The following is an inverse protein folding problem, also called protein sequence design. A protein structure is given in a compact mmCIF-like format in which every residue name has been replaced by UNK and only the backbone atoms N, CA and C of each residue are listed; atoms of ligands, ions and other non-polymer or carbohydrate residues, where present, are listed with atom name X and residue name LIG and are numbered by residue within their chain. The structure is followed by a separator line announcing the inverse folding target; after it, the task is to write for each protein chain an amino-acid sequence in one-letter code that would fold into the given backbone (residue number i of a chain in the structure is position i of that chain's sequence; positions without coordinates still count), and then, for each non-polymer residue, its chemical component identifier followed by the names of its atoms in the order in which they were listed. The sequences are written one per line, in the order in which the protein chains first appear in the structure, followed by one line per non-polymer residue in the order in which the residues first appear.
data_IF_436092615691
#
_entry.id   IF_436092615691
#
_cell.length_a   1.000
_cell.length_b   1.000
_cell.length_c   1.000
_cell.angle_alpha   90.00
_cell.angle_beta   90.00
_cell.angle_gamma   90.00
#
_symmetry.space_group_name_H-M   'P 1'
#
loop_
_entity.id
_entity.type
_entity.pdbx_description
1 polymer ?
#
# COMPACT_ATOMS: atom_id res chain seq x y z
N UNK A 1 -5.56 -1.04 -15.31
CA UNK A 1 -4.89 -1.98 -14.37
C UNK A 1 -3.83 -3.49 -15.05
N UNK A 2 -3.31 -2.81 -16.25
CA UNK A 2 -3.06 -3.92 -17.56
C UNK A 2 -1.41 -4.21 -18.08
N UNK A 3 -0.99 -2.83 -17.07
CA UNK A 3 0.48 -2.59 -17.51
C UNK A 3 1.43 -2.60 -16.36
N UNK A 4 2.88 -3.04 -16.23
CA UNK A 4 3.79 -3.39 -15.11
C UNK A 4 4.56 -1.72 -15.51
N UNK A 5 4.30 -0.72 -14.29
CA UNK A 5 5.40 -0.09 -14.74
C UNK A 5 6.31 0.05 -13.45
N UNK A 6 7.62 1.07 -13.71
CA UNK A 6 8.34 1.33 -12.96
C UNK A 6 7.70 2.48 -12.03
N UNK A 7 8.19 2.49 -10.57
CA UNK A 7 7.86 3.59 -9.57
C UNK A 7 8.21 5.08 -10.44
N UNK A 8 9.11 5.35 -11.39
CA UNK A 8 9.41 6.75 -12.17
C UNK A 8 8.22 6.41 -13.18
N UNK A 9 7.50 5.73 -13.96
CA UNK A 9 6.86 5.85 -15.27
C UNK A 9 5.53 5.71 -14.22
N UNK A 10 4.93 4.80 -13.42
CA UNK A 10 4.23 5.69 -12.53
C UNK A 10 3.61 7.12 -12.40
N UNK A 11 4.32 7.64 -11.71
CA UNK A 11 4.83 8.83 -11.14
C UNK A 11 4.56 9.98 -12.71
N UNK A 12 5.20 9.11 -13.64
CA UNK A 12 4.61 10.27 -14.89
C UNK A 12 3.62 10.21 -15.20
N UNK A 13 2.99 9.27 -15.41
CA UNK A 13 1.19 9.06 -15.38
C UNK A 13 0.54 9.68 -14.75
N UNK A 14 1.00 9.30 -13.12
CA UNK A 14 0.02 10.77 -12.42
C UNK A 14 0.70 12.52 -12.38
N UNK A 15 1.63 12.77 -13.25
CA UNK A 15 2.06 13.81 -13.48
C UNK A 15 0.86 14.48 -14.53
N UNK A 16 0.45 13.58 -15.21
CA UNK A 16 -0.70 13.90 -16.66
C UNK A 16 -1.88 14.38 -16.55
N UNK A 17 -2.32 13.74 -15.30
CA UNK A 17 -4.02 14.25 -14.62
C UNK A 17 -4.09 15.32 -14.01
N UNK A 18 -4.98 16.23 -14.68
CA UNK A 18 -5.67 17.78 -13.75
C UNK A 18 -5.96 17.72 -12.56
N UNK A 19 -5.83 18.59 -11.94
CA UNK A 19 -6.45 18.66 -10.79
C UNK A 19 -7.85 18.46 -11.09
N UNK A 20 -8.89 18.52 -10.20
CA UNK A 20 -10.11 18.19 -10.55
C UNK A 20 -10.88 19.18 -9.42
N UNK A 21 -10.12 20.35 -8.52
CA UNK A 21 -10.17 21.51 -7.77
C UNK A 21 -9.39 21.83 -7.39
N UNK A 22 -9.38 22.99 -6.53
CA UNK A 22 -7.99 23.71 -6.77
C UNK A 22 -7.60 23.16 -4.95
N UNK A 23 -6.10 23.17 -4.76
CA UNK A 23 -5.59 22.85 -3.55
C UNK A 23 -5.99 23.61 -2.63
N UNK A 24 -6.79 22.69 -1.23
CA UNK A 24 -6.91 22.97 -0.39
C UNK A 24 -8.61 23.27 -0.11
N UNK A 25 -9.26 23.25 -1.26
CA UNK A 25 -10.74 24.05 -1.35
C UNK A 25 -11.77 22.21 -1.04
N UNK A 26 -11.32 21.31 -1.48
CA UNK A 26 -12.13 20.33 -1.11
C UNK A 26 -11.36 19.30 -0.46
N UNK A 27 -11.73 18.03 0.74
CA UNK A 27 -11.64 16.59 0.96
C UNK A 27 -11.57 16.02 0.04
N UNK A 28 -10.89 14.95 -0.72
CA UNK A 28 -11.54 13.99 -1.40
C UNK A 28 -10.54 12.70 -1.22
N UNK A 29 -10.26 11.67 -0.67
CA UNK A 29 -10.04 10.67 -0.36
C UNK A 29 -9.44 9.76 -2.42
N UNK A 30 -7.86 10.29 -2.16
CA UNK A 30 -7.01 9.30 -3.53
C UNK A 30 -6.36 8.45 -3.05
N UNK A 31 -6.24 7.35 -3.80
CA UNK A 31 -5.57 6.37 -3.90
C UNK A 31 -4.10 6.92 -4.37
N UNK A 32 -4.52 7.50 -5.46
CA UNK A 32 -3.29 7.78 -6.43
C UNK A 32 -2.45 9.57 -5.52
N UNK A 33 -3.05 9.86 -4.59
CA UNK A 33 -2.50 10.52 -3.55
C UNK A 33 -1.69 9.84 -2.72
N UNK A 34 -2.19 8.84 -2.17
CA UNK A 34 -1.11 7.85 -0.82
C UNK A 34 0.21 7.25 -1.99
N UNK A 35 -0.47 6.60 -2.77
CA UNK A 35 0.43 6.17 -3.70
C UNK A 35 1.65 7.76 -4.25
N UNK A 36 1.48 8.44 -4.37
CA UNK A 36 2.18 9.47 -4.32
C UNK A 36 3.15 9.85 -3.34
N UNK A 37 2.39 9.78 -1.67
CA UNK A 37 3.32 9.61 -0.63
C UNK A 37 4.29 8.93 -0.88
N UNK A 38 3.98 7.56 -0.99
CA UNK A 38 4.91 6.26 -0.81
C UNK A 38 6.15 6.60 -2.13
N UNK A 39 6.12 7.35 -3.00
CA UNK A 39 6.83 7.58 -4.24
C UNK A 39 8.13 8.52 -3.47
N UNK A 40 7.29 9.89 -2.59
CA UNK A 40 7.76 10.81 -2.00
C UNK A 40 8.57 9.98 -1.07
N UNK A 41 8.39 9.10 -0.38
CA UNK A 41 9.23 8.25 0.88
C UNK A 41 10.08 7.70 0.57
N UNK A 42 10.33 6.72 -0.80
CA UNK A 42 11.04 6.60 -1.68
C UNK A 42 12.22 6.94 -2.38
N UNK A 43 11.90 8.49 -2.08
CA UNK A 43 12.64 9.68 -2.47
C UNK A 43 13.68 9.61 -1.51
N UNK A 44 13.08 10.19 -1.08
CA UNK A 44 13.84 10.86 0.45
C UNK A 44 14.37 10.23 0.92
N UNK A 45 14.02 8.68 1.03
CA UNK A 45 14.81 7.63 2.23
C UNK A 45 15.65 6.89 1.75
N UNK A 46 15.56 7.47 0.19
CA UNK A 46 17.01 6.78 -1.19
C UNK A 46 16.46 4.95 -1.07
N UNK A 47 15.57 4.40 -0.47
CA UNK A 47 15.21 3.06 -0.33
C UNK A 47 13.41 3.20 -0.47
N UNK A 48 13.17 1.75 -1.13
CA UNK A 48 11.82 1.40 -1.27
C UNK A 48 10.97 1.64 -0.18
N UNK A 49 9.71 2.09 -0.05
CA UNK A 49 9.11 2.90 0.93
C UNK A 49 8.71 1.54 1.98
N UNK A 50 8.08 0.57 1.29
CA UNK A 50 8.25 -0.91 2.28
C UNK A 50 9.26 -1.45 3.38
N UNK A 51 10.26 -0.82 2.80
CA UNK A 51 11.65 -1.23 3.51
C UNK A 51 11.30 0.06 4.73
N UNK A 52 11.12 0.92 4.28
CA UNK A 52 11.05 2.48 5.26
C UNK A 52 10.26 1.88 6.12
N UNK A 53 8.52 1.58 5.96
CA UNK A 53 7.84 1.00 6.98
C UNK A 53 8.28 -0.14 7.77
N UNK A 54 9.19 -1.04 6.76
CA UNK A 54 9.49 -1.87 7.76
C UNK A 54 10.54 -1.69 9.35
N UNK A 55 11.46 -0.82 8.46
CA UNK A 55 12.38 -0.29 9.65
C UNK A 55 11.77 0.84 10.59
N UNK A 56 10.45 1.65 10.27
CA UNK A 56 10.56 2.59 10.95
C UNK A 56 9.00 2.35 11.72
N UNK A 57 8.46 1.27 11.40
CA UNK A 57 6.93 0.98 11.86
C UNK A 57 6.64 -0.23 12.06
N UNK A 58 7.10 -1.21 11.78
CA UNK A 58 6.47 -2.77 11.70
C UNK A 58 7.92 -2.87 12.80
N UNK A 59 9.22 -3.32 12.51
CA UNK A 59 9.91 -3.41 13.33
C UNK A 59 9.92 -2.96 14.93
N UNK A 60 9.70 -2.05 14.91
CA UNK A 60 10.11 -1.11 16.42
C UNK A 60 8.54 -1.25 17.15
N UNK A 61 7.62 -1.47 16.69
CA UNK A 61 6.12 -2.06 17.07
C UNK A 61 5.86 -3.74 17.20
N UNK A 62 7.20 -4.29 16.95
CA UNK A 62 6.55 -5.90 16.30
C UNK A 62 5.91 -6.37 15.67
N UNK A 63 5.77 -6.10 14.64
CA UNK A 63 4.79 -6.29 13.64
C UNK A 63 5.27 -7.25 12.45
N UNK A 64 5.82 -8.53 13.21
CA UNK A 64 6.36 -9.30 12.46
C UNK A 64 6.23 -9.98 11.42
N UNK A 65 4.79 -9.99 10.91
CA UNK A 65 3.89 -10.42 9.59
C UNK A 65 3.54 -9.37 8.56
N UNK A 66 3.80 -8.16 9.21
CA UNK A 66 3.51 -6.97 8.64
C UNK A 66 4.47 -6.90 7.32
N UNK A 67 3.72 -7.03 5.88
CA UNK A 67 4.83 -6.61 4.33
C UNK A 67 4.40 -6.13 3.54
N UNK A 68 4.54 -6.03 2.99
CA UNK A 68 4.14 -4.96 1.28
C UNK A 68 3.97 -6.53 0.50
N UNK A 69 2.83 -6.59 -0.39
CA UNK A 69 2.88 -7.28 -1.15
C UNK A 69 3.74 -7.94 -2.46
N UNK A 70 3.88 -9.17 -2.57
CA UNK A 70 5.08 -10.14 -3.55
C UNK A 70 4.19 -10.82 -4.38
N UNK A 71 4.51 -10.79 -5.73
CA UNK A 71 4.53 -12.09 -5.83
C UNK A 71 4.71 -12.91 -6.52
N UNK A 72 6.23 -13.33 -5.80
CA UNK A 72 7.06 -14.15 -6.07
C UNK A 72 7.44 -15.28 -4.78
N UNK A 73 7.05 -14.20 -3.41
CA UNK A 73 7.16 -15.04 -2.53
C UNK A 73 5.92 -16.08 -1.85
N UNK A 74 5.92 -17.42 -1.22
CA UNK A 74 5.20 -18.00 -0.63
C UNK A 74 4.84 -17.37 0.65
N UNK A 75 3.56 -16.65 1.09
CA UNK A 75 3.14 -16.32 2.26
C UNK A 75 2.52 -17.16 2.92
N UNK A 76 3.04 -17.96 3.85
CA UNK A 76 2.06 -19.20 4.75
C UNK A 76 0.71 -17.91 5.31
N UNK A 77 -0.05 -18.31 5.63
CA UNK A 77 -1.79 -18.56 6.23
C UNK A 77 -1.64 -16.75 5.36
N UNK A 78 -1.63 -16.70 4.55
CA UNK A 78 -2.19 -15.52 3.33
C UNK A 78 -3.44 -15.70 2.57
N UNK A 79 -4.62 -15.19 3.22
CA UNK A 79 -6.30 -15.51 2.66
C UNK A 79 -6.09 -15.00 1.21
N UNK A 80 -7.03 -16.26 0.39
CA UNK A 80 -7.13 -15.36 -0.81
C UNK A 80 -8.28 -14.20 -0.88
N UNK A 81 -8.29 -13.52 -1.68
CA UNK A 81 -9.09 -12.51 -2.12
C UNK A 81 -10.44 -13.13 -2.70
N UNK A 82 -11.51 -12.93 -2.72
CA UNK A 82 -12.63 -12.86 -3.17
C UNK A 82 -13.78 -11.92 -3.49
N UNK A 83 -14.27 -12.03 -4.52
CA UNK A 83 -15.20 -10.81 -5.12
C UNK A 83 -16.73 -11.37 -5.33
N UNK A 84 -17.85 -10.60 -4.41
CA UNK A 84 -18.86 -11.14 -5.07
C UNK A 84 -19.43 -10.79 -6.45
N UNK A 85 -20.34 -11.58 -7.21
CA UNK A 85 -20.56 -11.00 -8.72
C UNK A 85 -21.95 -12.02 -8.76
N UNK A 86 -23.18 -11.28 -8.90
CA UNK A 86 -24.29 -12.04 -8.84
C UNK A 86 -24.87 -13.21 -8.20
N UNK A 87 -24.46 -12.86 -6.75
CA UNK A 87 -24.58 -13.64 -5.98
C UNK A 87 -23.88 -15.05 -5.63
N UNK A 88 -22.70 -15.00 -7.02
CA UNK A 88 -21.65 -16.17 -6.89
C UNK A 88 -20.17 -15.59 -5.99
N UNK A 89 -19.56 -16.14 -5.67
CA UNK A 89 -18.12 -15.76 -4.96
C UNK A 89 -17.52 -16.40 -6.15
N UNK A 90 -16.17 -14.94 -6.62
CA UNK A 90 -15.61 -15.59 -7.66
C UNK A 90 -14.01 -14.94 -6.66
N UNK A 91 -13.13 -15.95 -7.18
CA UNK A 91 -11.49 -15.25 -7.01
C UNK A 91 -11.35 -13.88 -7.60
N UNK A 92 -10.55 -12.68 -6.86
CA UNK A 92 -10.32 -11.97 -7.01
C UNK A 92 -9.57 -12.04 -8.69
N UNK A 93 -9.71 -10.46 -9.13
CA UNK A 93 -8.97 -10.66 -10.50
C UNK A 93 -7.64 -10.11 -10.33
N UNK A 94 -7.08 -10.35 -11.44
CA UNK A 94 -5.60 -9.78 -11.37
C UNK A 94 -4.91 -8.72 -11.57
N UNK A 95 -4.36 -7.94 -10.69
CA UNK A 95 -3.79 -7.07 -10.42
C UNK A 95 -2.00 -7.07 -10.40
N UNK A 96 -1.75 -5.60 -11.57
CA UNK A 96 -0.55 -5.62 -11.92
C UNK A 96 0.32 -5.86 -11.04
N UNK A 97 1.89 -6.49 -10.82
CA UNK A 97 2.40 -6.53 -9.41
C UNK A 97 2.87 -4.87 -9.04
N UNK A 98 3.71 -3.61 -10.07
CA UNK A 98 3.37 -2.32 -9.56
C UNK A 98 2.31 -1.53 -8.78
N UNK A 99 1.26 -2.23 -9.16
CA UNK A 99 -0.34 -1.72 -8.28
C UNK A 99 -0.61 -2.07 -6.76
N UNK A 100 0.16 -3.72 -6.92
CA UNK A 100 0.64 -4.45 -5.49
C UNK A 100 1.96 -3.52 -4.73
N UNK A 101 2.31 -2.85 -5.00
CA UNK A 101 3.17 -2.66 -4.44
C UNK A 101 2.98 -1.18 -4.08
N UNK A 102 1.72 -0.33 -4.52
CA UNK A 102 2.04 0.99 -4.40
C UNK A 102 1.32 1.15 -2.74
N UNK A 103 1.77 2.56 -1.75
CA UNK A 103 1.50 2.96 -1.10
C UNK A 103 -0.09 3.08 -0.32
N UNK A 104 -1.19 3.00 -1.19
CA UNK A 104 -2.72 2.56 -1.45
C UNK A 104 -3.03 1.99 -0.40
N UNK A 105 -2.33 1.12 -0.72
CA UNK A 105 -3.22 -0.06 0.44
C UNK A 105 -2.75 -1.43 0.28
N UNK A 106 -1.54 -1.53 -0.32
CA UNK A 106 -1.02 -2.78 -1.04
C UNK A 106 -0.15 -3.72 -0.22
N UNK A 107 -0.65 -3.88 0.98
CA UNK A 107 -0.03 -4.66 1.70
C UNK A 107 -0.80 -5.59 2.77
N UNK A 108 -0.24 -6.78 3.16
CA UNK A 108 -0.53 -7.95 4.06
C UNK A 108 -0.23 -7.47 5.40
N UNK A 109 -1.19 -7.62 6.25
CA UNK A 109 -1.37 -7.55 7.32
C UNK A 109 -2.43 -8.45 8.58
N UNK A 110 -1.47 -8.70 9.84
CA UNK A 110 -2.33 -9.80 10.61
C UNK A 110 -3.63 -8.95 11.50
N UNK A 111 -4.53 -9.26 12.27
CA UNK A 111 -4.97 -8.58 13.28
C UNK A 111 -3.74 -8.84 14.36
N UNK A 112 -3.28 -8.92 15.01
CA UNK A 112 -1.69 -9.46 16.00
C UNK A 112 -1.58 -8.06 15.57
N UNK A 113 -0.48 -8.15 14.00
CA UNK A 113 -0.09 -7.07 13.47
C UNK A 113 -0.67 -5.45 13.83
N UNK A 114 -2.03 -5.50 13.35
CA UNK A 114 -2.48 -4.67 13.54
C UNK A 114 -2.92 -3.77 15.05
N UNK A 115 -3.39 -4.99 16.03
CA UNK A 115 -3.28 -4.66 17.67
C UNK A 115 -2.40 -3.93 18.14
N UNK A 116 -0.85 -4.43 17.47
CA UNK A 116 0.32 -3.97 18.04
C UNK A 116 0.75 -2.56 17.55
N UNK A 117 0.59 -2.16 16.28
CA UNK A 117 -0.30 -0.71 15.61
C UNK A 117 -1.02 0.04 16.72
N UNK A 118 -2.26 -0.37 16.87
CA UNK A 118 -3.06 0.13 17.98
C UNK A 118 -2.28 0.72 19.17
N UNK A 119 -1.72 0.04 19.82
CA UNK A 119 -1.05 -0.36 20.94
C UNK A 119 0.14 0.59 21.02
N UNK A 120 0.90 0.58 20.07
CA UNK A 120 1.67 1.87 19.26
C UNK A 120 1.21 2.96 19.17
N UNK A 121 -0.03 3.50 18.38
CA UNK A 121 -0.31 4.42 18.53
C UNK A 121 -0.59 5.42 19.88
N UNK A 122 -1.77 4.61 20.51
CA UNK A 122 -1.96 4.90 21.81
C UNK A 122 -0.96 5.23 22.90
N UNK A 123 0.49 4.87 22.66
CA UNK A 123 1.53 4.89 23.95
C UNK A 123 2.67 6.14 23.06
N UNK A 124 2.25 6.55 21.80
CA UNK A 124 3.07 7.71 21.75
C UNK A 124 4.15 7.03 20.88
N UNK A 125 4.29 5.39 20.68
CA UNK A 125 5.59 4.87 19.97
C UNK A 125 5.72 4.87 19.00
N UNK A 126 5.65 5.80 18.31
CA UNK A 126 5.83 6.17 16.50
C UNK A 126 6.76 6.91 16.10
#
# INVERSE_FOLDING_TARGET
YWANYTEDSLYQEFKKRPLIFKVGEKLQYSNMGYATLGIIISKVAGKFYGDYLKERVFTPLGMTTARIITEEDIVLNRAAGYRLLNDSIKNQEWVSPTINTTADGSMYVTALDMAKWEAGLNAGNY
#
